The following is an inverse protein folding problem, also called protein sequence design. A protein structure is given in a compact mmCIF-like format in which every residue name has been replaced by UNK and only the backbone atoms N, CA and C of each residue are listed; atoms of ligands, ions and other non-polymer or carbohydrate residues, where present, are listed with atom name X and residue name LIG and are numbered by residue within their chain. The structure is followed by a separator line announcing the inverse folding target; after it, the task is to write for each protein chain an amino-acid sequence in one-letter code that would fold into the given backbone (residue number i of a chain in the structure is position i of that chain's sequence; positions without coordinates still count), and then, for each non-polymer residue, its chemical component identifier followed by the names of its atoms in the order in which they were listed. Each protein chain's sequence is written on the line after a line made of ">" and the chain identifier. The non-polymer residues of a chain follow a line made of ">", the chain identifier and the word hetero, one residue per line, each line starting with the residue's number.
data_IF_630633302658
#
_entry.id   IF_630633302658
#
_cell.length_a   1.000
_cell.length_b   1.000
_cell.length_c   1.000
_cell.angle_alpha   90.00
_cell.angle_beta   90.00
_cell.angle_gamma   90.00
#
_symmetry.space_group_name_H-M   'P 1'
#
loop_
_entity.id
_entity.type
_entity.pdbx_description
1 polymer ?
#
# COMPACT_ATOMS: atom_id res chain seq x y z
N UNK A 1 -3.73 31.37 -13.18
CA UNK A 1 -3.16 32.04 -11.60
C UNK A 1 -4.22 31.74 -10.61
N UNK A 2 -4.35 30.23 -9.77
CA UNK A 2 -4.72 30.14 -9.37
C UNK A 2 -4.79 30.95 -7.80
N UNK A 3 -5.62 31.30 -6.80
CA UNK A 3 -5.53 32.45 -5.71
C UNK A 3 -4.84 31.73 -5.01
N UNK A 4 -3.98 32.52 -3.93
CA UNK A 4 -3.34 31.87 -2.77
C UNK A 4 -4.05 31.36 -1.97
N UNK A 5 -5.70 31.44 -1.52
CA UNK A 5 -6.35 31.16 -1.32
C UNK A 5 -7.22 29.61 -1.73
N UNK A 6 -6.59 29.17 -3.05
CA UNK A 6 -7.31 28.24 -3.20
C UNK A 6 -6.23 26.82 -2.59
N UNK A 7 -4.72 27.11 -2.92
CA UNK A 7 -3.85 26.27 -2.26
C UNK A 7 -3.96 26.12 -0.60
N UNK A 8 -4.48 26.81 -0.30
CA UNK A 8 -4.56 26.93 1.39
C UNK A 8 -6.01 26.09 1.49
N UNK A 9 -7.01 26.37 0.62
CA UNK A 9 -7.58 25.24 0.96
C UNK A 9 -8.36 23.70 0.54
N UNK A 10 -6.95 23.97 -0.41
CA UNK A 10 -6.58 22.23 -1.02
C UNK A 10 -5.84 21.01 0.56
N UNK A 11 -5.21 22.49 0.67
CA UNK A 11 -3.95 21.81 2.04
C UNK A 11 -5.23 21.57 3.40
N UNK A 12 -6.41 22.23 3.77
CA UNK A 12 -6.58 22.27 4.78
C UNK A 12 -8.18 21.03 4.10
N UNK A 13 -8.69 21.09 2.90
CA UNK A 13 -9.05 19.28 2.78
C UNK A 13 -8.32 18.76 2.86
N UNK A 14 -6.99 18.31 2.23
CA UNK A 14 -6.39 16.87 2.58
C UNK A 14 -6.63 16.81 3.94
N UNK A 15 -6.03 17.37 5.09
CA UNK A 15 -5.73 17.34 6.34
C UNK A 15 -7.29 16.78 6.97
N UNK A 16 -8.58 17.67 6.52
CA UNK A 16 -9.68 17.27 6.57
C UNK A 16 -10.43 15.55 6.59
N UNK A 17 -9.66 15.25 5.16
CA UNK A 17 -10.28 13.73 4.53
C UNK A 17 -9.49 13.02 4.99
N UNK A 18 -7.94 13.36 5.37
CA UNK A 18 -7.00 12.18 5.87
C UNK A 18 -7.22 12.09 7.60
N UNK A 19 -7.87 12.86 8.62
CA UNK A 19 -7.97 12.74 9.57
C UNK A 19 -9.77 11.84 10.00
N UNK A 20 -10.98 11.98 8.96
CA UNK A 20 -11.54 11.01 8.91
C UNK A 20 -11.62 9.81 8.53
N UNK A 21 -10.70 9.92 7.84
CA UNK A 21 -10.03 8.03 7.36
C UNK A 21 -9.56 7.69 7.90
N UNK A 22 -8.97 7.97 8.95
CA UNK A 22 -7.98 7.17 10.32
C UNK A 22 -8.51 6.48 11.25
N UNK A 23 -9.84 7.07 11.44
CA UNK A 23 -10.62 5.63 12.02
C UNK A 23 -11.22 4.38 11.29
N UNK A 24 -11.24 4.86 10.37
CA UNK A 24 -11.26 3.79 9.34
C UNK A 24 -10.47 3.16 9.12
N UNK A 25 -9.35 3.29 9.02
CA UNK A 25 -8.33 2.91 8.65
C UNK A 25 -7.86 1.62 9.98
N UNK A 26 -7.97 2.23 10.26
CA UNK A 26 -8.19 1.28 12.19
C UNK A 26 -8.82 0.07 12.37
N UNK A 27 -10.18 1.03 12.00
CA UNK A 27 -11.43 0.01 11.78
C UNK A 27 -11.08 -1.43 11.02
N UNK A 28 -10.53 -1.18 9.62
CA UNK A 28 -10.19 -2.42 8.91
C UNK A 28 -9.19 -3.21 9.18
N UNK A 29 -8.18 -2.77 9.82
CA UNK A 29 -6.94 -3.06 10.12
C UNK A 29 -7.09 -4.13 11.21
N UNK A 30 -8.09 -4.11 12.20
CA UNK A 30 -8.69 -4.82 13.25
C UNK A 30 -9.45 -6.01 12.44
N UNK A 31 -10.05 -5.59 11.53
CA UNK A 31 -11.22 -6.62 10.74
C UNK A 31 -10.11 -7.99 10.08
N UNK A 32 -9.17 -7.26 9.47
CA UNK A 32 -7.62 -8.07 8.61
C UNK A 32 -7.09 -8.84 9.71
N UNK A 33 -6.75 -8.37 10.54
CA UNK A 33 -6.20 -9.02 11.71
C UNK A 33 -4.71 -8.45 12.00
N UNK A 34 -4.17 -9.00 12.91
CA UNK A 34 -2.62 -8.94 13.04
C UNK A 34 -1.78 -9.18 12.40
N UNK A 35 -2.22 -10.64 11.57
CA UNK A 35 -1.01 -11.10 10.18
C UNK A 35 -0.85 -10.03 9.22
N UNK A 36 -1.90 -9.41 8.84
CA UNK A 36 -1.81 -8.30 8.22
C UNK A 36 -1.74 -6.67 8.09
N UNK A 37 -1.63 -6.80 9.74
CA UNK A 37 -1.49 -4.89 10.05
C UNK A 37 -0.50 -3.73 9.38
N UNK A 38 0.87 -4.89 8.69
CA UNK A 38 1.59 -3.66 8.19
C UNK A 38 0.72 -2.44 6.96
N UNK A 39 0.04 -3.11 6.46
CA UNK A 39 -0.95 -2.64 5.58
C UNK A 39 -1.72 -1.38 5.55
N UNK A 40 -2.04 -1.37 6.86
CA UNK A 40 -3.02 -0.34 8.16
C UNK A 40 -1.93 0.37 8.77
N UNK A 41 -1.12 -0.07 9.38
CA UNK A 41 0.18 1.03 9.87
C UNK A 41 0.98 1.59 8.93
N UNK A 42 1.28 1.15 7.42
CA UNK A 42 1.91 2.29 6.58
C UNK A 42 0.42 2.91 6.31
N UNK A 43 -0.91 2.87 5.93
CA UNK A 43 -1.60 4.03 5.95
C UNK A 43 -1.93 4.65 6.89
N UNK A 44 -2.32 4.48 8.35
CA UNK A 44 -2.30 5.16 9.51
C UNK A 44 -0.50 6.33 9.32
N UNK A 45 0.07 5.79 9.28
CA UNK A 45 1.90 6.36 8.99
C UNK A 45 1.81 7.56 7.87
N UNK A 46 0.93 7.05 6.28
CA UNK A 46 0.74 7.81 5.03
C UNK A 46 -0.25 8.93 5.32
N UNK A 47 -1.44 9.15 6.58
CA UNK A 47 -1.93 9.62 6.54
C UNK A 47 -1.48 10.88 7.83
N UNK A 48 -0.99 10.52 8.55
CA UNK A 48 0.12 11.65 9.28
C UNK A 48 0.54 12.53 8.60
N UNK A 49 1.88 11.44 7.69
CA UNK A 49 2.74 12.49 7.20
C UNK A 49 1.64 13.20 6.22
N UNK A 50 0.88 12.97 5.54
CA UNK A 50 -0.32 13.92 4.70
C UNK A 50 -0.43 15.09 5.43
N UNK A 51 -1.47 15.12 7.00
CA UNK A 51 -1.48 15.94 7.49
C UNK A 51 -0.09 16.94 8.25
N UNK A 52 0.64 16.28 8.57
CA UNK A 52 1.77 16.79 8.84
C UNK A 52 2.46 17.89 7.44
N UNK A 53 2.53 17.21 6.52
CA UNK A 53 3.36 17.85 5.31
C UNK A 53 2.06 19.21 5.01
N UNK A 54 1.23 19.12 4.96
CA UNK A 54 0.02 20.03 4.64
C UNK A 54 -0.10 21.12 5.67
N UNK A 55 0.22 20.82 6.99
CA UNK A 55 0.02 22.10 7.95
C UNK A 55 0.84 22.76 7.85
N UNK A 56 2.63 21.92 7.29
CA UNK A 56 3.85 22.56 7.00
C UNK A 56 3.42 23.39 5.84
N UNK A 57 2.88 22.87 4.92
CA UNK A 57 2.48 23.89 3.58
C UNK A 57 2.07 25.02 3.66
N UNK A 58 0.87 25.05 4.88
CA UNK A 58 0.19 26.32 5.27
C UNK A 58 1.18 27.00 6.26
N UNK A 59 1.78 26.71 7.20
CA UNK A 59 2.71 27.39 8.23
C UNK A 59 3.67 28.17 7.22
N UNK A 60 4.45 27.48 6.21
CA UNK A 60 5.55 28.22 5.82
C UNK A 60 5.11 28.52 4.49
N UNK A 61 4.17 28.93 4.17
CA UNK A 61 3.71 29.23 2.78
C UNK A 61 4.51 30.83 2.23
N UNK A 62 5.13 31.37 3.64
CA UNK A 62 5.31 32.69 3.26
C UNK A 62 6.92 32.84 3.95
N UNK A 63 7.31 31.52 4.07
CA UNK A 63 8.65 31.57 4.59
C UNK A 63 9.41 31.71 3.65
N UNK A 64 10.40 32.48 3.69
CA UNK A 64 11.93 32.61 2.77
C UNK A 64 13.18 32.13 3.10
N UNK A 65 13.33 31.15 4.71
CA UNK A 65 14.11 30.57 4.90
C UNK A 65 14.31 29.42 3.69
N UNK A 66 15.04 28.96 3.12
CA UNK A 66 15.60 28.23 2.54
C UNK A 66 15.51 26.56 2.89
N UNK A 67 16.35 26.43 4.23
CA UNK A 67 16.20 25.19 5.17
C UNK A 67 14.67 24.71 5.27
N UNK A 68 14.20 25.56 5.51
CA UNK A 68 12.39 25.33 5.85
C UNK A 68 11.48 25.09 4.52
N UNK A 69 11.47 25.91 3.25
CA UNK A 69 11.31 25.50 2.00
C UNK A 69 11.86 24.22 1.57
N UNK A 70 13.22 23.24 1.60
CA UNK A 70 13.43 22.83 1.32
C UNK A 70 13.67 21.60 2.62
N UNK A 71 13.20 21.66 3.51
CA UNK A 71 11.85 20.48 4.12
C UNK A 71 10.62 20.14 4.21
N UNK A 72 10.24 21.47 3.55
CA UNK A 72 8.61 21.51 3.53
C UNK A 72 8.75 20.76 2.01
N UNK A 73 9.61 20.62 1.36
CA UNK A 73 9.42 20.04 -0.10
C UNK A 73 9.56 18.51 -0.02
N UNK A 74 10.66 18.02 0.71
CA UNK A 74 11.01 16.75 1.31
C UNK A 74 10.24 16.20 2.06
N UNK A 75 9.07 16.61 2.99
CA UNK A 75 8.13 15.94 3.66
C UNK A 75 6.91 15.92 2.77
N UNK A 76 7.04 16.67 1.62
CA UNK A 76 5.54 17.20 0.72
C UNK A 76 5.71 15.65 -0.41
N UNK A 77 6.80 15.57 -0.40
CA UNK A 77 7.34 14.27 -1.36
C UNK A 77 7.81 13.11 -0.57
N UNK A 78 7.46 12.96 0.77
CA UNK A 78 7.78 11.87 1.38
C UNK A 78 6.91 11.03 1.44
N UNK A 79 5.36 11.10 1.08
CA UNK A 79 4.70 10.57 1.53
C UNK A 79 4.44 9.62 0.35
N UNK A 80 5.28 9.32 -0.71
CA UNK A 80 5.56 8.34 -2.57
C UNK A 80 5.82 7.18 -1.28
N UNK A 81 6.73 7.39 -0.33
CA UNK A 81 7.94 5.85 0.48
C UNK A 81 6.35 5.11 0.99
N UNK A 82 6.04 5.25 1.83
CA UNK A 82 4.42 4.89 2.71
C UNK A 82 3.47 4.55 1.29
N UNK A 83 3.07 5.68 0.76
CA UNK A 83 2.04 5.08 -0.31
C UNK A 83 2.62 3.64 -1.21
N UNK A 84 4.29 3.76 -1.77
CA UNK A 84 4.55 2.22 -2.17
C UNK A 84 4.55 1.26 -1.19
N UNK A 85 4.97 1.52 -0.43
CA UNK A 85 4.63 0.44 1.24
C UNK A 85 3.31 -0.34 1.71
N UNK A 86 2.75 0.72 1.69
CA UNK A 86 1.07 0.40 1.48
C UNK A 86 0.91 -0.76 0.57
N UNK A 87 1.06 -0.16 -1.11
CA UNK A 87 0.54 -1.14 -1.86
C UNK A 87 1.11 -2.47 -2.28
N UNK A 88 2.57 -2.37 -1.64
CA UNK A 88 3.29 -3.60 -1.46
C UNK A 88 2.43 -4.56 -0.10
N UNK A 89 2.39 -3.97 0.76
CA UNK A 89 1.52 -4.46 1.62
C UNK A 89 0.48 -5.24 1.42
N UNK A 90 -0.35 -4.45 0.68
CA UNK A 90 -1.69 -5.17 0.04
C UNK A 90 -1.46 -5.97 -0.80
N UNK A 91 -0.98 -5.92 -1.97
CA UNK A 91 -0.45 -7.03 -2.47
C UNK A 91 -0.06 -8.23 -1.99
N UNK A 92 1.30 -8.21 -1.05
CA UNK A 92 1.50 -9.12 0.06
C UNK A 92 0.17 -9.59 0.48
N UNK A 93 -1.16 -9.11 1.45
CA UNK A 93 -1.78 -9.67 1.58
C UNK A 93 -2.86 -10.30 0.93
N UNK A 94 -2.93 -10.11 -0.30
CA UNK A 94 -3.64 -10.90 -1.40
C UNK A 94 -2.97 -12.09 -1.59
N UNK A 95 -1.75 -11.67 -1.77
CA UNK A 95 -0.99 -13.11 -1.93
C UNK A 95 -1.08 -14.15 -1.42
N UNK A 96 -0.93 -14.11 0.26
CA UNK A 96 -0.35 -14.47 1.38
C UNK A 96 -2.06 -15.36 1.31
N UNK A 97 -3.55 -14.39 1.16
CA UNK A 97 -4.79 -15.04 1.34
C UNK A 97 -4.47 -16.45 -0.06
N UNK A 98 -4.26 -15.87 -0.80
CA UNK A 98 -3.79 -16.92 -2.46
C UNK A 98 -3.48 -18.09 -2.11
N UNK A 99 -1.79 -18.00 -1.41
CA UNK A 99 -1.49 -19.15 -1.27
C UNK A 99 -2.10 -20.23 -0.19
N UNK A 100 -2.45 -19.17 0.37
CA UNK A 100 -3.38 -20.78 2.06
C UNK A 100 -4.89 -20.77 0.93
N UNK A 101 -5.03 -20.44 0.06
CA UNK A 101 -6.22 -20.50 -0.52
C UNK A 101 -5.96 -21.97 -1.58
N UNK A 102 -4.87 -22.25 -1.71
CA UNK A 102 -4.49 -23.36 -3.18
C UNK A 102 -3.27 -24.28 -2.80
N UNK A 103 -2.40 -24.13 -1.62
CA UNK A 103 -1.50 -24.86 -1.23
C UNK A 103 -1.66 -25.64 -0.39
N UNK A 104 -1.31 -27.02 0.32
CA UNK A 104 -0.85 -28.17 1.37
C UNK A 104 -0.48 -26.43 2.12
N UNK A 105 -0.34 -27.18 3.57
CA UNK A 105 -0.01 -26.23 4.56
C UNK A 105 1.71 -26.35 4.47
N UNK A 106 2.35 -27.36 4.04
CA UNK A 106 3.37 -27.66 4.36
C UNK A 106 4.53 -26.72 3.28
N UNK A 107 3.91 -26.78 1.84
CA UNK A 107 4.31 -25.97 0.75
C UNK A 107 4.51 -24.77 1.04
N UNK A 108 2.94 -24.02 1.52
CA UNK A 108 2.16 -23.34 1.75
C UNK A 108 3.22 -22.50 2.85
N UNK A 109 3.80 -22.60 3.74
CA UNK A 109 5.12 -22.40 4.92
C UNK A 109 6.03 -21.76 3.97
N UNK A 110 6.62 -22.27 3.09
CA UNK A 110 7.96 -22.29 2.48
C UNK A 110 8.08 -20.79 1.36
N UNK A 111 6.55 -20.90 0.97
CA UNK A 111 6.11 -19.67 0.13
C UNK A 111 5.95 -18.53 0.73
N UNK A 112 5.03 -18.51 1.70
CA UNK A 112 4.57 -17.47 2.95
C UNK A 112 6.13 -17.08 3.20
N UNK A 113 7.03 -17.75 3.74
CA UNK A 113 8.70 -17.34 3.91
C UNK A 113 9.34 -16.45 2.89
N UNK A 114 9.31 -16.81 1.67
CA UNK A 114 9.72 -16.18 0.54
C UNK A 114 8.82 -14.57 0.35
N UNK A 115 7.86 -14.81 0.73
CA UNK A 115 6.84 -13.49 0.66
C UNK A 115 7.53 -12.51 1.52
N UNK A 116 7.69 -12.78 2.58
CA UNK A 116 7.66 -12.00 3.97
C UNK A 116 9.36 -11.63 3.49
N UNK A 117 10.15 -12.70 3.05
CA UNK A 117 11.60 -11.48 2.43
C UNK A 117 11.40 -10.31 1.68
N UNK A 118 10.28 -10.99 0.15
CA UNK A 118 10.15 -9.92 -0.60
C UNK A 118 9.71 -8.78 -0.20
N UNK A 119 8.41 -8.89 0.94
CA UNK A 119 8.17 -7.35 1.70
C UNK A 119 9.19 -6.85 2.14
N UNK A 120 10.02 -7.83 2.56
CA UNK A 120 11.19 -6.59 3.39
C UNK A 120 11.88 -6.24 2.41
N UNK A 121 12.20 -6.70 0.54
CA UNK A 121 12.82 -6.07 -0.18
C UNK A 121 12.06 -4.59 -0.85
N UNK A 122 11.12 -5.06 -0.58
CA UNK A 122 10.21 -3.40 -0.92
C UNK A 122 10.82 -2.68 -0.15
N UNK A 123 10.38 -2.87 1.50
CA UNK A 123 10.91 -2.26 2.07
C UNK A 123 12.02 -1.25 2.70
N UNK A 124 12.99 -1.84 2.27
CA UNK A 124 14.08 -1.82 2.08
C UNK A 124 14.79 -0.73 1.15
N UNK A 125 14.10 -1.15 -0.16
CA UNK A 125 14.58 -0.27 -1.72
C UNK A 125 13.65 0.94 -1.67
N UNK A 126 11.98 0.94 -1.12
CA UNK A 126 11.02 2.27 -0.68
C UNK A 126 11.87 2.89 0.38
N UNK A 127 12.15 2.51 1.44
CA UNK A 127 12.84 3.54 2.72
C UNK A 127 14.22 3.85 2.11
N UNK A 128 15.33 2.78 1.55
CA UNK A 128 16.00 4.10 1.22
C UNK A 128 16.61 4.69 0.37
N UNK A 129 15.57 4.86 -0.74
CA UNK A 129 15.18 5.46 -1.95
C UNK A 129 14.34 6.95 -1.34
N UNK A 130 13.71 6.78 -0.41
CA UNK A 130 13.71 8.01 0.36
C UNK A 130 14.48 8.41 1.51
N UNK A 131 15.11 7.45 2.09
CA UNK A 131 16.40 8.03 2.65
C UNK A 131 17.48 9.08 1.58
N UNK A 132 17.69 8.54 0.56
CA UNK A 132 18.55 9.05 -0.53
C UNK A 132 17.57 10.86 -0.39
N UNK A 133 16.69 10.76 -0.95
CA UNK A 133 15.89 11.69 -1.08
C UNK A 133 16.41 13.13 -0.22
N UNK A 134 16.06 12.34 0.93
CA UNK A 134 16.01 13.85 2.51
C UNK A 134 16.83 14.12 2.65
N UNK A 135 18.09 12.53 2.81
CA UNK A 135 19.46 13.15 3.01
C UNK A 135 20.11 14.35 2.29
N UNK A 136 19.69 14.04 0.19
CA UNK A 136 20.43 14.72 -0.45
C UNK A 136 19.70 16.03 -0.48
N UNK A 137 18.46 16.21 -0.01
CA UNK A 137 17.86 17.36 -0.10
C UNK A 137 18.29 18.12 1.19
N UNK A 138 18.68 17.90 2.25
CA UNK A 138 19.14 18.49 3.14
C UNK A 138 20.11 19.02 3.46
N UNK A 139 21.34 18.27 2.73
CA UNK A 139 22.90 18.52 2.73
C UNK A 139 22.78 19.78 1.61
N UNK A 140 21.61 19.59 0.44
CA UNK A 140 21.74 20.05 -0.42
C UNK A 140 21.77 22.05 0.05
N UNK A 141 20.32 21.98 0.94
CA UNK A 141 20.88 23.56 1.97
C UNK A 141 21.39 23.84 2.88
N UNK A 142 22.26 23.02 3.36
CA UNK A 142 23.31 23.24 4.66
C UNK A 142 24.56 24.37 3.71
N UNK A 143 24.58 25.35 4.63
CA UNK A 143 25.86 26.16 3.88
C UNK A 143 27.46 26.03 4.74
N UNK A 144 27.46 24.60 4.48
CA UNK A 144 28.85 24.08 5.12
C UNK A 144 29.96 24.31 3.51
N UNK A 145 30.81 24.49 4.20
CA UNK A 145 32.19 25.01 3.56
C UNK A 145 33.14 23.80 2.49
N UNK A 146 32.43 23.16 2.47
CA UNK A 146 32.61 22.05 1.58
C UNK A 146 31.79 21.60 0.47
N UNK A 147 31.24 22.42 -0.03
CA UNK A 147 29.93 22.07 -0.43
C UNK A 147 29.65 21.53 -1.67
N UNK A 148 29.47 20.32 -2.41
CA UNK A 148 29.93 19.80 -3.53
C UNK A 148 28.74 19.62 -3.63
N UNK A 149 27.80 21.00 -3.92
CA UNK A 149 25.99 20.47 -4.63
C UNK A 149 25.73 19.41 -5.44
N UNK A 150 26.63 19.15 -6.26
CA UNK A 150 26.61 18.05 -7.25
C UNK A 150 26.34 16.95 -6.93
N UNK A 151 27.17 16.59 -5.78
CA UNK A 151 26.98 15.45 -5.36
C UNK A 151 25.48 14.75 -4.33
N UNK A 152 25.25 16.39 -3.54
CA UNK A 152 24.11 15.94 -2.90
C UNK A 152 23.15 15.93 -4.47
N UNK A 153 22.56 16.42 -5.26
CA UNK A 153 21.58 16.50 -6.41
C UNK A 153 21.49 15.69 -6.66
N UNK A 154 23.07 14.62 -7.22
CA UNK A 154 22.99 13.45 -7.47
C UNK A 154 22.06 12.21 -6.69
N UNK A 155 22.57 12.40 -5.01
CA UNK A 155 22.21 11.43 -4.16
C UNK A 155 20.57 11.47 -4.54
N UNK A 156 19.92 13.13 -4.65
CA UNK A 156 18.65 13.11 -4.46
C UNK A 156 18.08 12.41 -5.78
N UNK A 157 18.57 13.01 -6.86
CA UNK A 157 18.07 11.80 -8.49
C UNK A 157 18.51 10.40 -7.95
N UNK A 158 19.66 9.68 -7.07
CA UNK A 158 19.62 8.39 -7.15
C UNK A 158 18.22 7.69 -6.14
N UNK A 159 17.80 8.45 -5.62
CA UNK A 159 16.92 8.07 -4.31
C UNK A 159 15.55 7.69 -4.95
N UNK A 160 15.53 9.19 -6.19
CA UNK A 160 13.98 8.79 -6.91
C UNK A 160 14.22 7.84 -7.96
N UNK A 161 15.27 7.29 -8.38
CA UNK A 161 14.98 6.38 -9.16
C UNK A 161 14.99 5.18 -8.98
N UNK A 162 15.65 4.89 -7.54
CA UNK A 162 15.34 3.84 -6.99
C UNK A 162 13.53 3.29 -6.62
N UNK A 163 13.15 4.76 -5.94
CA UNK A 163 11.50 4.86 -5.73
C UNK A 163 10.72 4.39 -7.21
N UNK A 164 11.07 4.94 -8.06
CA UNK A 164 10.70 4.31 -9.33
C UNK A 164 10.87 3.24 -9.63
N UNK A 165 12.01 2.51 -9.69
CA UNK A 165 11.97 0.91 -9.37
C UNK A 165 11.53 0.25 -8.55
N UNK A 166 11.26 0.83 -7.75
CA UNK A 166 10.25 -0.20 -6.52
C UNK A 166 8.97 0.35 -7.12
N UNK A 167 8.57 1.28 -7.38
CA UNK A 167 6.98 1.38 -7.73
C UNK A 167 6.78 0.26 -9.53
N UNK A 168 7.56 0.11 -9.96
CA UNK A 168 7.83 -0.66 -11.47
C UNK A 168 7.32 -1.97 -10.74
N UNK A 169 8.12 -2.51 -9.67
CA UNK A 169 8.49 -3.94 -9.42
C UNK A 169 7.24 -4.44 -8.53
N UNK A 170 7.11 -3.62 -7.59
CA UNK A 170 5.30 -3.38 -7.11
C UNK A 170 4.16 -3.35 -7.98
N UNK A 171 4.34 -2.70 -9.12
CA UNK A 171 2.65 -2.73 -10.37
C UNK A 171 3.34 -4.10 -10.79
N UNK A 172 4.14 -4.68 -11.06
CA UNK A 172 4.26 -5.76 -11.70
C UNK A 172 4.16 -6.76 -10.46
N UNK A 173 4.36 -6.87 -9.75
CA UNK A 173 4.05 -8.08 -8.60
C UNK A 173 2.37 -7.82 -8.28
N UNK A 174 2.22 -6.78 -8.34
CA UNK A 174 0.44 -6.44 -7.80
C UNK A 174 0.04 -7.62 -8.86
N UNK A 175 -0.04 -7.06 -10.26
CA UNK A 175 -0.69 -7.54 -11.65
C UNK A 175 0.03 -9.29 -11.57
N UNK A 176 1.24 -9.69 -11.19
CA UNK A 176 1.78 -11.17 -10.68
C UNK A 176 0.38 -11.54 -9.80
N UNK A 177 -0.28 -10.92 -8.60
CA UNK A 177 -0.80 -11.36 -7.54
C UNK A 177 -2.21 -11.41 -8.09
N UNK A 178 -2.69 -10.33 -9.13
CA UNK A 178 -4.19 -10.58 -10.01
C UNK A 178 -4.22 -11.52 -10.52
N UNK A 179 -3.34 -12.27 -11.42
CA UNK A 179 -3.57 -12.93 -12.67
C UNK A 179 -3.32 -14.36 -11.41
N UNK A 180 -2.72 -14.65 -10.60
CA UNK A 180 -2.83 -15.42 -9.84
C UNK A 180 -4.33 -15.74 -9.10
N UNK A 181 -4.81 -14.89 -8.50
CA UNK A 181 -6.04 -14.97 -7.98
C UNK A 181 -6.94 -15.18 -8.72
N UNK A 182 -6.80 -14.24 -10.10
CA UNK A 182 -7.93 -14.56 -11.38
C UNK A 182 -7.92 -16.02 -11.53
N UNK A 183 -6.77 -16.48 -11.43
CA UNK A 183 -6.72 -18.16 -12.20
C UNK A 183 -7.13 -19.03 -11.08
N UNK A 184 -7.14 -18.65 -9.74
CA UNK A 184 -7.90 -19.39 -8.80
C UNK A 184 -9.14 -19.56 -8.39
N UNK A 185 -9.56 -18.31 -9.14
CA UNK A 185 -11.18 -17.68 -9.37
C UNK A 185 -12.18 -19.21 -9.78
N UNK A 186 -11.47 -20.25 -10.68
CA UNK A 186 -12.34 -21.08 -10.74
C UNK A 186 -12.13 -22.31 -10.26
N UNK A 187 -11.42 -22.41 -8.88
CA UNK A 187 -10.95 -23.38 -8.07
C UNK A 187 -11.67 -22.80 -6.90
N UNK A 188 -11.91 -21.63 -6.21
CA UNK A 188 -11.94 -21.55 -5.40
C UNK A 188 -12.46 -19.68 -5.70
N UNK A 189 -13.71 -19.56 -5.19
CA UNK A 189 -14.34 -18.19 -5.41
C UNK A 189 -15.17 -17.11 -3.70
N UNK A 190 -13.87 -17.23 -3.28
CA UNK A 190 -14.18 -16.13 -2.53
C UNK A 190 -13.83 -14.49 -3.06
N UNK A 191 -15.28 -13.99 -3.13
CA UNK A 191 -15.41 -12.73 -3.76
C UNK A 191 -14.70 -11.44 -3.46
N UNK A 192 -14.23 -11.21 -1.91
CA UNK A 192 -13.52 -10.91 -0.93
C UNK A 192 -11.92 -10.29 -1.72
N UNK A 193 -11.51 -11.35 -1.75
CA UNK A 193 -10.57 -12.12 -2.21
C UNK A 193 -9.85 -11.31 -3.64
N UNK A 194 -10.76 -11.34 -4.23
CA UNK A 194 -10.88 -10.92 -5.96
C UNK A 194 -11.04 -9.85 -5.59
N UNK A 195 -11.69 -9.09 -4.85
CA UNK A 195 -12.10 -7.14 -4.54
C UNK A 195 -10.51 -6.91 -4.05
N UNK A 196 -9.89 -7.02 -3.44
CA UNK A 196 -8.61 -7.28 -2.49
C UNK A 196 -7.77 -6.97 -3.81
N UNK A 197 -7.56 -8.03 -4.49
CA UNK A 197 -6.81 -8.31 -5.48
C UNK A 197 -6.76 -7.32 -6.86
N UNK A 198 -7.85 -6.97 -7.19
CA UNK A 198 -8.13 -6.05 -7.96
C UNK A 198 -8.22 -4.60 -7.84
N UNK A 199 -8.49 -3.95 -7.00
CA UNK A 199 -8.36 -2.74 -6.28
C UNK A 199 -6.95 -2.30 -5.70
N UNK A 200 -6.42 -3.58 -5.13
CA UNK A 200 -4.83 -3.12 -5.35
C UNK A 200 -3.90 -3.07 -6.78
N UNK A 201 -4.14 -4.15 -7.60
CA UNK A 201 -4.24 -3.74 -9.15
C UNK A 201 -4.25 -2.48 -9.43
N UNK A 202 -5.51 -1.68 -9.65
CA UNK A 202 -5.93 -0.54 -10.28
C UNK A 202 -5.25 0.64 -9.57
N UNK A 203 -5.27 0.46 -7.98
CA UNK A 203 -4.22 1.40 -7.54
C UNK A 203 -3.05 1.76 -7.87
N UNK A 204 -2.33 0.77 -8.37
CA UNK A 204 -0.88 0.29 -8.97
C UNK A 204 -0.79 1.33 -10.48
N UNK A 205 -1.74 1.96 -10.93
CA UNK A 205 -1.75 3.02 -11.91
C UNK A 205 -1.71 4.05 -11.52
N UNK A 206 -2.39 4.76 -10.14
CA UNK A 206 -2.38 5.95 -9.40
C UNK A 206 -0.82 6.29 -9.05
N UNK A 207 -0.04 5.11 -8.43
CA UNK A 207 1.15 4.74 -7.83
C UNK A 207 2.25 5.34 -8.96
N UNK A 208 1.52 4.72 -10.05
CA UNK A 208 3.18 4.83 -11.59
C UNK A 208 2.98 6.08 -11.82
N UNK A 209 1.46 6.61 -11.76
CA UNK A 209 1.81 8.18 -12.12
C UNK A 209 2.18 9.29 -11.37
N UNK A 210 2.24 8.83 -9.93
CA UNK A 210 2.41 9.74 -8.76
C UNK A 210 4.06 9.59 -8.77
N UNK A 211 5.02 7.97 -9.19
CA UNK A 211 6.19 8.07 -9.11
C UNK A 211 6.60 8.44 -10.22
N UNK A 212 6.41 8.51 -11.63
CA UNK A 212 6.70 9.61 -12.69
C UNK A 212 6.41 11.22 -12.38
N UNK A 213 5.83 11.74 -11.97
CA UNK A 213 5.77 12.49 -11.47
C UNK A 213 6.96 13.12 -10.42
N UNK A 214 7.52 12.12 -9.43
CA UNK A 214 8.86 12.34 -8.96
C UNK A 214 9.60 12.82 -9.65
N UNK A 215 9.85 11.64 -10.54
CA UNK A 215 11.02 12.01 -11.55
C UNK A 215 11.20 12.76 -11.99
N UNK A 216 10.04 13.17 -13.14
CA UNK A 216 10.23 14.55 -13.94
C UNK A 216 10.12 15.67 -13.35
N UNK A 217 9.74 15.89 -11.83
CA UNK A 217 9.88 17.30 -11.19
C UNK A 217 11.54 17.28 -10.50
N UNK A 218 12.16 16.19 -10.80
CA UNK A 218 13.88 15.85 -10.03
C UNK A 218 14.55 16.25 -11.04
N UNK A 219 14.16 15.88 -12.50
CA UNK A 219 15.26 15.83 -13.47
C UNK A 219 14.90 17.14 -14.19
N UNK A 220 13.48 18.23 -14.31
CA UNK A 220 13.66 19.13 -14.85
C UNK A 220 13.51 20.40 -14.34
N UNK A 221 13.93 21.34 -14.31
CA UNK A 221 14.42 22.39 -13.88
C UNK A 221 13.39 23.32 -13.90
N UNK A 222 12.35 23.36 -14.77
CA UNK A 222 11.05 24.06 -14.56
C UNK A 222 10.40 24.65 -13.00
N UNK A 223 9.91 25.59 -12.93
CA UNK A 223 9.72 25.46 -11.55
C UNK A 223 8.20 25.17 -11.47
N UNK A 224 7.44 25.47 -12.53
CA UNK A 224 6.37 25.67 -12.50
C UNK A 224 5.79 23.87 -12.18
N UNK A 225 6.43 22.94 -12.53
CA UNK A 225 6.24 21.47 -12.01
C UNK A 225 6.85 20.90 -10.64
N UNK A 226 7.43 22.40 -9.72
CA UNK A 226 7.23 22.12 -7.93
C UNK A 226 6.30 21.69 -7.19
N UNK A 227 6.46 20.45 -6.33
CA UNK A 227 5.40 20.06 -6.12
C UNK A 227 5.04 21.01 -4.73
N UNK A 228 5.77 21.63 -4.51
CA UNK A 228 5.07 23.55 -3.11
C UNK A 228 4.73 24.51 -3.89
N UNK A 229 5.79 24.88 -4.74
CA UNK A 229 6.02 25.83 -4.88
C UNK A 229 5.42 26.00 -6.87
N UNK A 230 4.83 25.03 -7.36
CA UNK A 230 4.55 24.90 -8.57
C UNK A 230 2.93 25.41 -8.87
N UNK A 231 2.63 25.32 -9.95
CA UNK A 231 0.94 25.52 -10.64
C UNK A 231 0.15 24.76 -9.58
N UNK A 232 -0.51 25.00 -9.06
CA UNK A 232 -1.87 24.70 -7.99
C UNK A 232 -2.75 23.56 -9.14
N UNK A 233 -2.76 23.41 -10.26
CA UNK A 233 -3.14 22.42 -10.90
C UNK A 233 -2.12 21.18 -11.32
N UNK A 234 -0.86 21.32 -11.38
CA UNK A 234 0.13 20.02 -11.15
C UNK A 234 0.03 19.63 -9.43
N UNK A 235 -0.23 20.30 -8.86
CA UNK A 235 -0.06 19.92 -7.21
C UNK A 235 -1.48 18.99 -7.09
N UNK A 236 -2.45 19.76 -7.72
CA UNK A 236 -4.07 19.00 -7.41
C UNK A 236 -3.85 17.89 -8.28
N UNK A 237 -3.58 17.83 -9.12
CA UNK A 237 -3.74 16.07 -10.15
C UNK A 237 -2.92 15.67 -10.05
N UNK A 238 -0.92 15.54 -9.92
CA UNK A 238 -0.03 14.70 -10.15
C UNK A 238 0.35 14.51 -8.52
N UNK A 239 -0.34 15.48 -7.62
CA UNK A 239 0.35 14.90 -6.14
C UNK A 239 -1.15 14.49 -5.36
N UNK A 240 -2.05 15.32 -5.45
CA UNK A 240 -3.45 15.31 -4.29
C UNK A 240 -4.39 13.98 -5.12
N UNK A 241 -4.64 13.90 -6.34
CA UNK A 241 -5.75 13.75 -6.81
C UNK A 241 -5.06 12.08 -7.25
N UNK A 242 -4.09 11.95 -7.40
CA UNK A 242 -3.42 10.54 -7.54
C UNK A 242 -3.13 9.81 -6.47
N UNK A 243 -3.03 10.42 -5.52
CA UNK A 243 -2.69 9.98 -4.15
C UNK A 243 -4.00 9.39 -3.65
N UNK A 244 -4.92 10.51 -3.70
CA UNK A 244 -6.11 9.92 -2.80
C UNK A 244 -7.06 9.28 -3.43
N UNK A 245 -6.95 8.76 -5.32
CA UNK A 245 -7.15 7.58 -6.28
C UNK A 245 -6.78 6.23 -5.56
N UNK A 246 -5.34 6.43 -5.28
CA UNK A 246 -4.56 5.35 -5.08
C UNK A 246 -5.03 4.88 -3.34
N UNK A 247 -5.16 5.84 -2.42
CA UNK A 247 -5.57 5.48 -1.24
C UNK A 247 -7.49 5.09 -1.33
N UNK A 248 -8.25 5.47 -1.89
CA UNK A 248 -9.56 5.15 -2.04
C UNK A 248 -9.90 3.84 -3.21
N UNK A 249 -8.75 3.18 -3.60
CA UNK A 249 -8.91 2.11 -4.09
C UNK A 249 -8.74 0.95 -3.14
N UNK A 250 -7.24 1.41 -2.61
CA UNK A 250 -7.05 0.51 -1.64
C UNK A 250 -7.51 0.03 -0.37
N UNK A 251 -8.31 1.21 0.27
CA UNK A 251 -9.59 1.47 1.65
C UNK A 251 -10.68 0.76 0.67
N UNK A 252 -11.38 0.85 -0.59
CA UNK A 252 -12.21 -0.06 -0.97
C UNK A 252 -11.73 -1.16 -0.99
N UNK A 253 -10.94 -1.80 -1.33
CA UNK A 253 -10.24 -3.05 -1.45
C UNK A 253 -10.36 -4.18 -0.07
N UNK A 254 -9.68 -3.11 1.13
CA UNK A 254 -10.05 -3.46 2.33
C UNK A 254 -11.21 -3.73 2.63
N UNK A 255 -12.02 -2.95 2.34
CA UNK A 255 -13.61 -2.74 3.34
C UNK A 255 -14.29 -3.49 2.48
N UNK A 256 -14.05 -3.90 1.09
CA UNK A 256 -14.81 -5.56 0.66
C UNK A 256 -14.51 -6.93 0.62
N UNK A 257 -13.18 -6.60 1.44
CA UNK A 257 -12.22 -7.72 1.85
C UNK A 257 -11.99 -8.01 3.43
N UNK A 258 -13.23 -6.88 4.10
CA UNK A 258 -13.22 -6.88 5.92
C UNK A 258 -13.40 -8.48 6.27
N UNK A 259 -14.05 -9.31 5.81
CA UNK A 259 -13.98 -10.57 5.92
C UNK A 259 -13.61 -11.72 5.73
N UNK A 260 -12.71 -12.00 4.71
CA UNK A 260 -11.94 -12.77 4.42
C UNK A 260 -11.56 -13.30 4.89
N UNK A 261 -10.91 -13.19 6.72
CA UNK A 261 -10.42 -14.13 7.63
C UNK A 261 -11.37 -15.03 7.59
N UNK A 262 -13.14 -14.80 7.92
CA UNK A 262 -13.36 -15.50 8.30
C UNK A 262 -13.97 -16.36 6.94
N UNK A 263 -14.08 -16.30 5.74
CA UNK A 263 -14.34 -16.68 4.68
C UNK A 263 -13.20 -17.99 4.57
N UNK A 264 -11.76 -17.73 4.71
CA UNK A 264 -11.00 -18.79 4.33
C UNK A 264 -10.60 -19.74 5.37
N UNK A 265 -11.16 -18.94 7.04
CA UNK A 265 -11.32 -20.05 7.57
C UNK A 265 -12.37 -21.05 8.00
N UNK A 266 -13.59 -20.90 6.94
CA UNK A 266 -15.03 -21.47 6.34
C UNK A 266 -14.34 -22.96 5.44
N UNK A 267 -13.85 -22.27 4.75
CA UNK A 267 -12.85 -23.08 3.66
C UNK A 267 -12.41 -24.34 3.66
N UNK A 268 -11.49 -23.81 5.38
CA UNK A 268 -9.97 -24.87 5.47
C UNK A 268 -10.79 -25.95 6.09
N UNK A 269 -12.34 -25.84 6.81
CA UNK A 269 -13.43 -26.67 7.64
C UNK A 269 -13.95 -27.39 6.81
N UNK A 270 -14.29 -27.30 5.65
CA UNK A 270 -15.13 -28.17 4.41
C UNK A 270 -14.32 -28.70 3.86
N UNK A 271 -14.93 -30.68 4.27
CA UNK A 271 -14.06 -31.62 4.28
C UNK A 271 -13.71 -31.69 2.84
N UNK A 272 -12.24 -31.62 2.39
CA UNK A 272 -11.96 -31.85 0.59
C UNK A 272 -13.11 -32.83 -0.61
N UNK A 273 -13.42 -33.58 0.46
CA UNK A 273 -14.68 -34.53 -0.24
C UNK A 273 -15.56 -33.46 -1.29
N UNK A 274 -16.51 -32.43 -0.67
CA UNK A 274 -17.14 -31.96 -1.48
C UNK A 274 -16.35 -31.05 -2.50
N UNK A 275 -15.11 -30.93 -3.23
CA UNK A 275 -14.73 -30.49 -3.98
C UNK A 275 -14.48 -31.38 -5.36
N UNK A 276 -14.35 -32.50 -4.78
CA UNK A 276 -14.25 -33.76 -5.61
C UNK A 276 -15.14 -34.57 -6.18
N UNK A 277 -16.66 -34.58 -5.44
CA UNK A 277 -17.87 -34.73 -5.76
C UNK A 277 -18.32 -34.09 -7.32
N UNK A 278 -18.06 -32.93 -7.59
CA UNK A 278 -19.04 -32.07 -8.49
C UNK A 278 -18.56 -32.17 -9.87
N UNK A 279 -17.94 -33.91 -10.21
CA UNK A 279 -17.40 -34.76 -11.33
C UNK A 279 -18.59 -36.18 -11.80
N UNK A 280 -19.40 -36.50 -11.13
CA UNK A 280 -20.45 -37.42 -10.98
C UNK A 280 -21.94 -37.38 -10.73
N UNK A 281 -22.77 -37.36 -11.75
CA UNK A 281 -24.25 -37.71 -11.66
C UNK A 281 -24.60 -38.43 -10.67
N UNK A 282 -25.07 -38.33 -9.47
CA UNK A 282 -25.22 -39.46 -8.30
C UNK A 282 -26.83 -38.56 -7.53
N UNK A 283 -27.73 -39.27 -7.72
CA UNK A 283 -28.93 -38.98 -6.60
C UNK A 283 -28.21 -39.93 -5.55
N UNK A 284 -28.05 -38.56 -4.32
CA UNK A 284 -28.39 -39.84 -2.78
C UNK A 284 -28.74 -38.72 -2.20
N UNK A 285 -30.02 -38.86 -1.93
CA UNK A 285 -30.54 -37.97 -1.03
C UNK A 285 -30.04 -38.07 0.64
N UNK A 286 -29.66 -36.47 0.99
CA UNK A 286 -29.34 -36.58 2.24
C UNK A 286 -30.05 -36.86 3.57
N UNK A 287 -29.77 -37.39 4.58
CA UNK A 287 -30.58 -37.69 5.32
C UNK A 287 -30.26 -37.11 6.48
N UNK A 288 -31.21 -35.89 6.49
CA UNK A 288 -31.29 -34.70 7.42
C UNK A 288 -31.21 -34.82 9.08
N UNK A 289 -30.40 -35.44 9.61
CA UNK A 289 -30.35 -35.79 10.49
C UNK A 289 -29.09 -34.71 11.37
N UNK A 290 -29.43 -33.95 12.40
CA UNK A 290 -28.95 -32.98 12.80
C UNK A 290 -27.76 -33.69 13.95
N UNK A 291 -26.59 -33.89 13.77
CA UNK A 291 -25.65 -34.08 14.13
C UNK A 291 -25.27 -33.71 15.54
N UNK A 292 -25.58 -34.10 16.56
CA UNK A 292 -25.50 -33.52 18.38
C UNK A 292 -23.66 -33.18 18.28
N UNK A 293 -23.84 -31.53 18.79
CA UNK A 293 -22.96 -31.06 18.92
C UNK A 293 -22.13 -31.81 20.04
N UNK A 294 -20.81 -32.53 20.20
CA UNK A 294 -20.30 -33.91 21.44
C UNK A 294 -19.50 -32.21 21.93
N UNK A 295 -19.45 -32.13 22.82
CA UNK A 295 -18.78 -31.00 23.99
C UNK A 295 -17.53 -31.90 24.47
N UNK A 296 -17.17 -32.77 24.02
CA UNK A 296 -15.59 -33.90 24.16
C UNK A 296 -15.05 -33.49 23.66
N UNK A 297 -14.33 -32.83 24.08
CA UNK A 297 -12.65 -32.54 23.41
C UNK A 297 -11.51 -33.29 24.06
N UNK A 298 -11.17 -34.89 23.29
CA UNK A 298 -10.34 -35.54 23.93
C UNK A 298 -9.20 -34.91 23.11
N UNK A 299 -7.60 -35.18 24.09
CA UNK A 299 -6.63 -34.39 23.33
C UNK A 299 -5.89 -35.96 22.61
N UNK A 300 -4.72 -35.27 22.22
CA UNK A 300 -4.08 -37.03 20.92
C UNK A 300 -3.60 -36.97 22.05
N UNK A 301 -2.79 -38.22 22.85
CA UNK A 301 -2.11 -38.99 23.01
C UNK A 301 -0.86 -39.07 22.34
N UNK A 302 0.35 -38.22 22.49
CA UNK A 302 1.42 -38.35 22.02
C UNK A 302 2.41 -39.45 22.58
N UNK A 303 2.54 -40.63 21.85
CA UNK A 303 3.18 -41.84 21.98
C UNK A 303 4.66 -41.48 22.24
N UNK A 304 5.66 -41.46 23.12
CA UNK A 304 6.82 -40.99 23.31
C UNK A 304 7.96 -42.00 22.39
#
# INVERSE_FOLDING_TARGET
>A
MARVSDTVALDATEIVVYILLFPLIIFLGIRHGSKHALAFVYLCLFSILRIVADVLGIANRNSTDENTIVTTQAISSAGLSPLLLIFAAFAHEAHHYQVKATLPHDQAQNVLRQLRSLQGAFHVLSAGGMGLIVYGAEKSASNDNNHNSSIWANLRKVGVVMMLLAAIAEILYALYVWSAVHRTKKAVRPINLISLAICTCVSGLFVGVRAIYSVVYTFDTNPDISPVTGKFLVKLICIVLVQFLAVACLVSGAWLSRNIRRDMEYMSIQPAERLSANGGYGDSAMPLVPQEYSNKWTPRSYDA
#
